data_IF_399331541228
#
_entry.id   IF_399331541228
#
_cell.length_a   1.000
_cell.length_b   1.000
_cell.length_c   1.000
_cell.angle_alpha   90.00
_cell.angle_beta   90.00
_cell.angle_gamma   90.00
#
_symmetry.space_group_name_H-M   'P 1'
#
loop_
_entity.id
_entity.type
_entity.pdbx_description
1 polymer ?
#
# COMPACT_ATOMS: atom_id res chain seq x y z
N UNK A 1 12.61 5.19 5.93
CA UNK A 1 13.02 4.13 6.21
C UNK A 1 14.84 4.17 5.77
N UNK A 2 15.87 3.67 6.68
CA UNK A 2 17.60 4.07 6.43
C UNK A 2 18.00 3.59 5.47
N UNK A 3 17.58 2.44 4.94
CA UNK A 3 18.52 1.43 4.10
C UNK A 3 17.95 1.94 2.77
N UNK A 4 16.62 2.31 1.88
CA UNK A 4 16.57 2.78 1.26
C UNK A 4 17.46 4.11 0.28
N UNK A 5 18.02 4.82 0.88
CA UNK A 5 18.70 6.40 0.84
C UNK A 5 20.37 5.30 0.28
N UNK A 6 20.59 3.87 0.46
CA UNK A 6 21.93 3.64 -0.06
C UNK A 6 21.43 3.28 -1.75
N UNK A 7 20.30 3.01 -1.91
CA UNK A 7 20.36 2.69 -3.53
C UNK A 7 20.84 3.67 -4.53
N UNK A 8 21.48 3.33 -5.76
CA UNK A 8 21.81 4.26 -6.57
C UNK A 8 20.79 5.78 -6.53
N UNK A 9 20.87 6.42 -6.64
CA UNK A 9 20.32 7.71 -7.28
C UNK A 9 19.66 7.36 -8.99
N UNK A 10 18.80 7.25 -9.25
CA UNK A 10 18.31 7.20 -10.76
C UNK A 10 18.02 8.27 -10.94
N UNK A 11 18.48 9.24 -11.66
CA UNK A 11 17.24 10.97 -12.27
C UNK A 11 16.89 9.96 -13.56
N UNK A 12 15.19 10.34 -13.66
CA UNK A 12 14.42 10.41 -14.65
C UNK A 12 13.07 11.19 -14.12
N UNK A 13 12.90 11.77 -15.45
CA UNK A 13 11.89 13.00 -15.41
C UNK A 13 10.79 12.14 -15.45
N UNK A 14 10.72 10.69 -15.42
CA UNK A 14 9.05 10.67 -14.76
C UNK A 14 9.02 10.03 -13.45
N UNK A 15 10.14 10.37 -13.08
CA UNK A 15 9.56 9.83 -10.92
C UNK A 15 9.54 10.86 -10.83
N UNK A 16 8.11 11.40 -10.58
CA UNK A 16 8.10 12.62 -9.89
C UNK A 16 7.98 12.43 -8.39
N UNK A 17 8.14 11.19 -7.53
CA UNK A 17 7.96 11.02 -6.64
C UNK A 17 8.95 9.85 -6.27
N UNK A 18 9.79 10.08 -5.03
CA UNK A 18 10.95 8.80 -4.92
C UNK A 18 10.81 8.59 -3.72
N UNK A 19 11.07 7.28 -2.72
CA UNK A 19 11.44 7.36 -1.46
C UNK A 19 12.34 7.84 -1.10
N UNK A 20 12.98 8.91 -1.98
CA UNK A 20 14.48 9.82 -0.92
C UNK A 20 13.25 10.98 -0.48
N UNK A 21 12.21 11.27 -1.03
CA UNK A 21 11.37 12.05 -0.65
C UNK A 21 10.39 11.78 0.23
N UNK A 22 10.62 11.69 1.74
CA UNK A 22 9.41 10.65 2.81
C UNK A 22 8.02 10.96 2.64
N UNK A 23 7.52 10.56 1.39
CA UNK A 23 6.01 10.64 0.99
C UNK A 23 5.47 8.82 0.78
N UNK A 24 4.40 8.83 1.24
CA UNK A 24 3.79 7.87 1.68
C UNK A 24 4.03 6.53 0.89
N UNK A 25 4.07 6.93 -0.87
CA UNK A 25 3.91 6.09 -2.21
C UNK A 25 4.98 6.74 -2.86
N UNK A 26 5.60 5.69 -4.10
CA UNK A 26 6.63 6.17 -5.14
C UNK A 26 5.23 6.64 -5.98
N UNK A 27 5.63 7.65 -7.04
CA UNK A 27 5.09 8.04 -7.86
C UNK A 27 5.52 8.03 -9.27
N UNK A 28 5.24 7.32 -10.48
CA UNK A 28 5.66 7.43 -11.66
C UNK A 28 5.20 7.73 -13.30
N UNK A 29 5.09 9.26 -13.11
CA UNK A 29 4.74 9.24 -14.52
C UNK A 29 4.49 8.85 -15.80
N UNK A 30 3.11 7.83 -16.14
CA UNK A 30 3.09 7.00 -17.31
C UNK A 30 3.45 7.97 -18.70
N UNK A 31 2.39 9.20 -18.84
CA UNK A 31 1.72 10.02 -19.98
C UNK A 31 1.96 11.25 -18.81
N UNK A 32 1.32 12.56 -19.71
CA UNK A 32 0.32 13.69 -19.73
C UNK A 32 -0.30 13.48 -18.73
N UNK A 33 -1.39 12.47 -18.53
CA UNK A 33 -2.29 12.30 -18.27
C UNK A 33 -2.66 11.49 -16.53
N UNK A 34 -1.72 10.75 -17.01
CA UNK A 34 -1.55 9.24 -16.24
C UNK A 34 -0.07 9.00 -15.29
N UNK A 35 -0.30 9.32 -14.37
CA UNK A 35 0.71 8.73 -12.98
C UNK A 35 0.41 7.33 -12.59
N UNK A 36 1.70 6.44 -12.49
CA UNK A 36 1.18 5.01 -11.73
C UNK A 36 1.70 5.37 -9.88
N UNK A 37 0.77 5.40 -9.01
CA UNK A 37 1.03 5.49 -7.50
C UNK A 37 1.26 4.09 -6.98
N UNK A 38 2.15 4.08 -6.41
CA UNK A 38 2.76 2.81 -6.08
C UNK A 38 2.93 2.27 -3.99
N UNK A 39 2.27 1.81 -3.41
CA UNK A 39 2.83 1.70 -2.14
C UNK A 39 3.51 0.25 -1.90
N UNK A 40 3.95 -0.32 -0.81
CA UNK A 40 3.73 -1.68 0.08
C UNK A 40 3.78 -1.14 1.26
N UNK A 41 2.80 -1.98 2.02
CA UNK A 41 2.63 -2.09 3.38
C UNK A 41 2.57 -3.20 4.11
N UNK A 42 3.15 -4.13 5.24
CA UNK A 42 3.03 -5.09 5.46
C UNK A 42 2.84 -5.41 7.21
N UNK A 43 2.33 -5.54 7.98
CA UNK A 43 1.74 -5.48 9.23
C UNK A 43 1.86 -6.80 10.13
N UNK A 44 2.02 -6.87 11.11
CA UNK A 44 2.08 -8.04 12.13
C UNK A 44 0.83 -8.10 12.43
N UNK A 45 0.25 -9.00 13.16
CA UNK A 45 -1.55 -8.93 13.97
C UNK A 45 -1.17 -7.97 14.73
N UNK A 46 -2.43 -7.81 14.72
CA UNK A 46 -3.04 -6.24 15.45
C UNK A 46 -4.00 -6.74 16.29
N UNK A 47 -5.11 -7.65 15.25
CA UNK A 47 -6.27 -8.39 15.71
C UNK A 47 -6.37 -9.36 15.96
N UNK A 48 -7.01 -10.46 16.63
CA UNK A 48 -7.21 -11.96 17.26
C UNK A 48 -8.08 -12.44 16.01
N UNK A 49 -9.27 -11.49 15.26
CA UNK A 49 -9.97 -12.01 14.19
C UNK A 49 -9.26 -12.41 12.33
N UNK A 50 -8.86 -13.36 12.24
CA UNK A 50 -8.14 -13.45 11.15
C UNK A 50 -8.93 -12.56 9.64
N UNK A 51 -9.63 -12.17 9.61
CA UNK A 51 -10.84 -11.68 8.68
C UNK A 51 -10.37 -10.24 9.03
N UNK A 52 -10.77 -9.87 10.21
CA UNK A 52 -10.76 -8.05 10.51
C UNK A 52 -9.28 -8.11 10.37
N UNK A 53 -8.34 -8.93 10.88
CA UNK A 53 -7.06 -8.44 10.77
C UNK A 53 -6.85 -8.57 9.19
N UNK A 54 -7.12 -8.99 8.72
CA UNK A 54 -6.88 -8.79 7.00
C UNK A 54 -7.57 -7.81 6.17
N UNK A 55 -8.71 -7.55 6.87
CA UNK A 55 -8.85 -5.73 6.55
C UNK A 55 -8.39 -5.03 7.03
N UNK A 56 -7.94 -5.11 8.16
CA UNK A 56 -6.65 -3.82 8.68
C UNK A 56 -5.50 -3.85 7.93
N UNK A 57 -5.28 -4.65 7.71
CA UNK A 57 -3.85 -5.03 6.57
C UNK A 57 -4.12 -4.33 5.02
N UNK A 58 -5.21 -4.47 4.30
CA UNK A 58 -5.59 -4.09 3.15
C UNK A 58 -6.10 -2.69 3.26
N UNK A 59 -6.63 -2.27 4.38
CA UNK A 59 -7.18 -0.69 4.17
C UNK A 59 -5.61 0.10 4.74
N UNK A 60 -5.13 -0.57 5.51
CA UNK A 60 -3.60 0.32 5.74
C UNK A 60 -2.51 0.37 4.52
N UNK A 61 -2.89 -0.43 3.82
CA UNK A 61 -2.35 -0.31 2.47
C UNK A 61 -2.77 0.46 1.20
N UNK A 62 -3.97 0.54 1.41
CA UNK A 62 -4.91 1.23 0.41
C UNK A 62 -4.55 3.14 1.43
N UNK A 63 -4.05 2.98 2.22
CA UNK A 63 -4.42 4.81 2.86
C UNK A 63 -3.09 5.48 2.12
N UNK A 64 -2.35 4.90 1.44
CA UNK A 64 -0.33 5.44 1.29
C UNK A 64 -1.15 5.79 -0.20
N UNK A 65 -2.04 5.24 -0.93
CA UNK A 65 -2.43 5.70 -2.35
C UNK A 65 -3.85 6.81 -2.12
N UNK A 66 -4.65 7.06 -1.31
CA UNK A 66 -5.42 7.75 -0.84
C UNK A 66 -4.69 9.38 -0.66
N UNK A 67 -3.67 8.94 0.33
CA UNK A 67 -2.74 10.12 0.69
C UNK A 67 -2.06 10.83 -0.23
N UNK A 68 -2.10 9.96 -1.36
CA UNK A 68 -1.17 10.91 -2.56
C UNK A 68 -1.91 11.21 -3.55
N UNK A 69 -3.70 11.16 -2.93
CA UNK A 69 -4.80 11.74 -4.15
C UNK A 69 -4.99 10.53 -5.21
N UNK A 70 -4.14 9.45 -5.39
CA UNK A 70 -4.37 8.33 -6.08
C UNK A 70 -5.68 7.47 -5.83
N UNK A 71 -6.54 6.78 -7.08
CA UNK A 71 -7.45 5.89 -7.07
C UNK A 71 -6.87 4.31 -7.21
N UNK A 72 -7.13 3.44 -6.14
CA UNK A 72 -6.71 2.50 -6.29
C UNK A 72 -7.26 1.37 -7.57
N UNK A 73 -6.57 0.68 -7.89
CA UNK A 73 -6.61 -0.33 -9.27
C UNK A 73 -6.68 -1.71 -9.30
N UNK A 74 -5.80 -2.10 -8.09
CA UNK A 74 -5.02 -3.39 -8.01
C UNK A 74 -4.34 -3.56 -6.63
N UNK A 75 -3.92 -4.67 -6.33
CA UNK A 75 -3.30 -4.86 -5.43
C UNK A 75 -2.40 -6.66 -5.47
N UNK A 76 -1.57 -6.89 -5.00
CA UNK A 76 -0.67 -8.09 -4.51
C UNK A 76 -0.75 -8.41 -3.45
N UNK A 77 -0.91 -9.37 -2.48
CA UNK A 77 -0.93 -9.58 -1.25
C UNK A 77 0.34 -10.19 -1.13
N UNK A 78 0.81 -10.16 0.27
CA UNK A 78 1.99 -10.11 0.21
C UNK A 78 1.73 -10.99 2.07
N UNK A 79 2.30 -12.17 2.12
CA UNK A 79 1.40 -12.97 3.28
C UNK A 79 2.84 -13.65 3.64
N UNK A 80 3.63 -14.14 5.04
CA UNK A 80 4.26 -14.59 5.82
C UNK A 80 3.73 -15.39 6.75
N UNK A 81 3.93 -16.59 7.07
CA UNK A 81 3.18 -17.60 7.90
C UNK A 81 4.29 -18.82 7.67
N UNK A 82 3.76 -19.75 9.17
CA UNK A 82 4.51 -20.93 9.27
C UNK A 82 3.60 -21.73 8.69
N UNK A 83 3.39 -22.70 7.92
CA UNK A 83 2.39 -23.63 7.49
C UNK A 83 2.52 -24.93 8.36
N UNK A 84 2.92 -25.19 9.05
CA UNK A 84 3.38 -25.98 10.46
C UNK A 84 2.32 -25.86 11.97
N UNK A 85 2.51 -24.28 11.88
CA UNK A 85 1.66 -24.22 12.97
C UNK A 85 0.18 -23.16 12.42
N UNK A 86 0.31 -22.84 11.50
CA UNK A 86 -0.57 -21.92 10.95
C UNK A 86 -1.92 -22.70 9.79
N UNK A 87 -3.23 -23.20 10.21
CA UNK A 87 -4.13 -23.73 9.20
C UNK A 87 -4.40 -22.94 8.37
N UNK A 88 -4.36 -23.41 7.27
CA UNK A 88 -4.67 -22.80 5.88
C UNK A 88 -6.04 -22.63 5.86
N UNK A 89 -6.98 -22.08 6.58
CA UNK A 89 -8.36 -22.06 6.74
C UNK A 89 -8.45 -20.78 7.30
N UNK A 90 -7.43 -20.70 8.18
CA UNK A 90 -7.24 -19.42 9.01
C UNK A 90 -6.32 -18.46 7.84
N UNK A 91 -5.46 -18.47 7.04
CA UNK A 91 -5.17 -17.98 6.10
C UNK A 91 -6.25 -17.89 5.27
N UNK A 92 -6.98 -18.51 4.64
CA UNK A 92 -8.15 -18.51 4.03
C UNK A 92 -9.24 -17.20 4.23
N UNK A 93 -9.30 -17.11 5.68
CA UNK A 93 -10.26 -16.28 6.39
C UNK A 93 -9.48 -15.14 6.36
N UNK A 94 -8.58 -14.65 6.31
CA UNK A 94 -7.29 -13.50 6.59
C UNK A 94 -7.47 -12.93 4.89
N UNK A 95 -7.40 -14.00 3.87
CA UNK A 95 -7.20 -14.19 2.50
C UNK A 95 -8.38 -13.09 2.43
N UNK A 96 -9.94 -13.69 2.61
CA UNK A 96 -10.99 -12.96 2.06
C UNK A 96 -11.09 -11.66 2.76
N UNK A 97 -10.81 -11.33 3.84
CA UNK A 97 -10.94 -9.90 4.29
C UNK A 97 -9.84 -9.07 4.10
N UNK A 98 -9.23 -9.40 3.39
CA UNK A 98 -8.26 -8.93 2.74
C UNK A 98 -8.63 -8.39 1.19
N UNK A 99 -9.47 -9.37 0.79
CA UNK A 99 -10.02 -9.22 -0.58
C UNK A 99 -11.17 -8.46 -0.68
N UNK A 100 -12.13 -8.71 -0.05
CA UNK A 100 -13.13 -7.96 0.14
C UNK A 100 -13.11 -6.73 0.79
N UNK A 101 -11.97 -5.82 1.73
CA UNK A 101 -11.49 -4.40 1.61
C UNK A 101 -11.05 -4.05 0.26
N UNK A 102 -10.26 -4.47 -0.43
CA UNK A 102 -9.86 -3.61 -1.57
C UNK A 102 -10.85 -3.94 -2.72
N UNK A 103 -11.98 -4.91 -2.91
CA UNK A 103 -13.19 -4.57 -3.58
C UNK A 103 -13.74 -3.53 -2.94
N UNK A 104 -14.06 -3.30 -2.00
CA UNK A 104 -15.00 -2.52 -1.65
C UNK A 104 -14.21 -0.81 -1.68
N UNK A 105 -12.75 -1.05 -1.79
CA UNK A 105 -12.32 0.59 -2.30
C UNK A 105 -12.11 0.36 -3.94
N UNK A 106 -12.70 -0.30 -4.57
CA UNK A 106 -13.04 -0.25 -6.08
C UNK A 106 -11.68 -1.01 -6.91
N UNK A 107 -10.94 -1.69 -6.43
CA UNK A 107 -9.83 -2.65 -6.73
C UNK A 107 -9.55 -4.21 -6.82
N UNK A 108 -8.96 -4.67 -7.03
CA UNK A 108 -8.75 -6.20 -7.28
C UNK A 108 -7.62 -6.52 -6.62
N UNK A 109 -7.81 -7.84 -5.92
CA UNK A 109 -5.91 -8.26 -5.56
C UNK A 109 -6.20 -9.60 -6.73
N UNK A 110 -4.87 -9.43 -7.40
CA UNK A 110 -4.89 -9.82 -8.35
C UNK A 110 -3.51 -11.60 -8.71
N UNK A 111 -2.88 -11.23 -7.39
CA UNK A 111 -2.03 -12.56 -7.07
C UNK A 111 -1.48 -11.80 -5.82
N UNK A 112 -0.12 -13.12 -5.52
CA UNK A 112 0.25 -12.39 -4.61
C UNK A 112 1.73 -13.55 -4.51
N UNK A 113 2.64 -13.52 -3.23
CA UNK A 113 3.50 -13.98 -2.48
C UNK A 113 3.28 -14.41 -1.34
N UNK A 114 3.35 -15.93 -1.29
CA UNK A 114 4.03 -16.26 0.37
C UNK A 114 5.44 -16.74 0.64
N UNK A 115 5.29 -16.41 1.92
CA UNK A 115 6.75 -16.61 2.00
C UNK A 115 6.52 -17.57 3.51
N UNK A 116 7.12 -18.70 4.01
CA UNK A 116 7.52 -19.23 4.93
C UNK A 116 8.01 -18.60 6.25
N UNK A 117 7.54 -18.00 7.17
CA UNK A 117 8.23 -17.14 8.40
C UNK A 117 7.31 -17.91 9.62
N UNK A 118 8.40 -18.07 10.98
CA UNK A 118 7.91 -18.14 12.03
C UNK A 118 6.82 -17.13 12.70
N UNK A 119 6.84 -15.98 11.78
CA UNK A 119 5.27 -14.45 12.37
C UNK A 119 4.79 -14.48 11.67
N UNK A 120 3.60 -14.54 11.54
CA UNK A 120 2.56 -14.31 10.60
C UNK A 120 2.71 -12.75 10.40
N UNK A 121 2.58 -12.51 9.05
CA UNK A 121 2.59 -11.14 8.49
C UNK A 121 1.92 -10.87 7.12
N UNK A 122 1.02 -9.62 6.74
CA UNK A 122 -0.25 -9.86 6.12
C UNK A 122 0.35 -8.59 5.81
N UNK A 123 0.08 -8.12 3.99
CA UNK A 123 0.73 -6.62 3.91
C UNK A 123 0.00 -6.80 2.25
N UNK A 124 -0.06 -5.67 1.60
CA UNK A 124 0.12 -5.76 -0.16
C UNK A 124 0.86 -5.03 -0.84
N UNK A 125 1.50 -5.49 -1.82
CA UNK A 125 1.68 -4.76 -3.00
C UNK A 125 0.42 -3.67 -3.59
N UNK A 126 0.28 -2.33 -3.44
CA UNK A 126 -0.96 -1.43 -3.97
C UNK A 126 -0.37 -1.01 -4.94
N UNK A 127 -1.54 -0.43 -5.95
CA UNK A 127 -0.91 -0.09 -7.57
C UNK A 127 -2.75 1.17 -7.57
N UNK A 128 -2.29 2.52 -7.84
CA UNK A 128 -3.30 3.14 -8.04
C UNK A 128 -2.89 4.12 -9.20
N UNK A 129 -3.92 4.80 -9.83
CA UNK A 129 -3.72 5.88 -10.65
C UNK A 129 -4.20 7.09 -10.43
N UNK A 130 -3.41 8.35 -10.86
CA UNK A 130 -3.77 9.74 -10.89
C UNK A 130 -3.28 10.77 -11.69
N UNK A 131 -3.85 11.88 -11.93
CA UNK A 131 -3.74 12.74 -12.74
C UNK A 131 -2.27 13.30 -12.31
N UNK A 132 -1.13 13.38 -13.02
CA UNK A 132 0.34 13.75 -12.31
C UNK A 132 0.34 15.42 -12.02
N UNK A 133 -0.33 16.44 -12.31
CA UNK A 133 -1.00 17.67 -11.50
C UNK A 133 -1.79 17.53 -10.25
N UNK A 134 -2.27 16.57 -9.84
CA UNK A 134 -3.34 16.09 -9.12
C UNK A 134 -2.72 15.48 -7.69
N UNK A 135 -1.29 15.06 -7.78
CA UNK A 135 -0.76 14.51 -6.87
C UNK A 135 -0.50 15.07 -5.69
N UNK A 136 -0.81 14.85 -4.25
CA UNK A 136 -0.62 15.67 -3.27
C UNK A 136 0.54 15.02 -2.81
N UNK A 137 1.25 15.94 -2.07
CA UNK A 137 2.88 15.66 -1.60
C UNK A 137 2.75 16.01 0.12
N UNK A 138 3.18 15.57 0.91
CA UNK A 138 3.54 15.90 2.66
C UNK A 138 3.85 17.71 2.04
N UNK A 139 4.75 18.04 1.01
CA UNK A 139 5.21 19.11 1.40
C UNK A 139 4.72 20.64 0.63
N UNK A 140 3.50 20.02 0.11
CA UNK A 140 2.92 21.13 -0.34
C UNK A 140 1.84 22.29 0.57
N UNK A 141 1.46 22.14 1.63
CA UNK A 141 1.12 23.04 2.94
C UNK A 141 1.42 24.22 2.80
N UNK A 142 1.16 25.96 3.38
CA UNK A 142 0.94 26.87 3.09
C UNK A 142 0.73 27.35 4.57
N UNK A 143 1.55 28.37 5.13
CA UNK A 143 0.67 29.35 6.08
C UNK A 143 -0.69 29.57 5.70
N UNK A 144 -1.65 29.38 6.66
CA UNK A 144 -2.38 29.70 6.43
C UNK A 144 -3.73 28.54 6.07
N UNK A 145 -3.19 27.45 5.97
CA UNK A 145 -3.78 26.47 5.25
C UNK A 145 -4.51 25.87 6.68
N UNK A 146 -5.57 25.22 6.62
CA UNK A 146 -6.35 24.20 7.92
C UNK A 146 -5.53 23.07 8.18
N UNK A 147 -6.04 22.39 9.38
CA UNK A 147 -5.49 20.77 9.54
C UNK A 147 -7.24 20.08 9.90
N UNK A 148 -7.38 19.35 8.65
CA UNK A 148 -8.48 18.41 8.83
C UNK A 148 -8.22 16.96 9.15
N UNK A 149 -8.71 16.35 10.49
CA UNK A 149 -8.70 15.05 10.73
C UNK A 149 -9.76 14.03 10.78
N UNK A 150 -9.63 13.12 9.55
CA UNK A 150 -10.66 12.24 9.19
C UNK A 150 -11.17 11.22 10.03
N UNK A 151 -9.75 10.99 11.15
CA UNK A 151 -10.48 9.73 12.15
C UNK A 151 -9.20 9.77 13.31
#
# INVERSE_FOLDING_TARGET
>A
MQVLHQLPKIEDPRILVSGEKMDDAGVFKIDEQTALVQSVDVLTPIADDPYIFGQIAAANALSDLYAMGAQPITALSILCYDPDELENKVVGTMLEGVAEKVHEAGAFVIGGHTLKDVEVKCGLAVTGLAAPDRIITINAAKPGDELILTK
#
